data_IF_142509482301
#
_entry.id   IF_142509482301
#
_cell.length_a   1.000
_cell.length_b   1.000
_cell.length_c   1.000
_cell.angle_alpha   90.00
_cell.angle_beta   90.00
_cell.angle_gamma   90.00
#
_symmetry.space_group_name_H-M   'P 1'
#
loop_
_entity.id
_entity.type
_entity.pdbx_description
1 polymer ?
#
# COMPACT_ATOMS: atom_id res chain seq x y z
N UNK A 1 -47.17 42.34 40.97
CA UNK A 1 -46.30 42.01 39.92
C UNK A 1 -44.56 41.76 40.39
N UNK A 2 -44.47 40.40 40.57
CA UNK A 2 -43.22 40.30 41.06
C UNK A 2 -43.07 38.24 41.04
N UNK A 3 -42.77 37.75 40.28
CA UNK A 3 -42.86 36.15 39.72
C UNK A 3 -40.89 35.87 39.61
N UNK A 4 -40.78 35.20 40.70
CA UNK A 4 -39.37 34.28 41.00
C UNK A 4 -39.71 33.47 39.96
N UNK A 5 -38.65 33.49 39.26
CA UNK A 5 -38.20 32.11 38.24
C UNK A 5 -36.23 32.17 38.27
N UNK A 6 -35.81 31.73 38.61
CA UNK A 6 -35.67 30.03 38.87
C UNK A 6 -34.72 29.40 38.01
N UNK A 7 -33.52 29.03 38.50
CA UNK A 7 -31.89 28.49 37.97
C UNK A 7 -31.67 27.12 37.72
N UNK A 8 -32.39 26.77 36.19
CA UNK A 8 -32.16 25.27 35.76
C UNK A 8 -30.81 25.42 35.19
N UNK A 9 -29.91 24.60 35.89
CA UNK A 9 -28.77 24.25 35.50
C UNK A 9 -28.90 23.27 34.38
N UNK A 10 -28.72 23.05 33.65
CA UNK A 10 -29.31 22.00 32.47
C UNK A 10 -27.77 21.30 32.31
N UNK A 11 -28.07 19.98 33.05
CA UNK A 11 -26.97 18.87 32.71
C UNK A 11 -26.28 18.69 31.20
N UNK A 12 -25.41 19.35 31.06
CA UNK A 12 -24.96 19.01 29.32
C UNK A 12 -23.93 17.47 29.35
N UNK A 13 -24.70 16.86 28.73
CA UNK A 13 -24.87 15.68 27.73
C UNK A 13 -23.31 16.02 27.08
N UNK A 14 -22.03 15.11 28.14
CA UNK A 14 -21.03 15.13 27.35
C UNK A 14 -20.79 14.60 25.89
N UNK A 15 -20.73 15.84 24.65
CA UNK A 15 -20.23 14.97 23.85
C UNK A 15 -18.95 14.04 23.45
N UNK A 16 -19.29 12.85 23.78
CA UNK A 16 -18.26 12.24 23.30
C UNK A 16 -17.44 11.96 22.12
N UNK A 17 -16.38 12.51 22.20
CA UNK A 17 -15.28 13.44 21.48
C UNK A 17 -15.55 12.74 19.98
N UNK A 18 -16.11 13.66 19.17
CA UNK A 18 -15.78 13.14 17.44
C UNK A 18 -14.44 13.15 17.27
N UNK A 19 -14.37 12.38 16.27
CA UNK A 19 -13.08 12.50 15.47
C UNK A 19 -12.74 12.78 14.85
N UNK A 20 -12.19 13.83 14.98
CA UNK A 20 -12.23 14.90 14.05
C UNK A 20 -11.60 14.38 12.63
N UNK A 21 -12.85 14.65 11.63
CA UNK A 21 -12.76 13.84 10.16
C UNK A 21 -11.74 14.67 9.67
N UNK A 22 -10.73 14.09 8.35
CA UNK A 22 -9.91 15.13 7.73
C UNK A 22 -10.56 16.37 7.07
N UNK A 23 -9.81 16.87 6.47
CA UNK A 23 -10.23 18.33 5.70
C UNK A 23 -10.20 17.70 3.94
N UNK A 24 -9.54 16.61 3.36
CA UNK A 24 -9.13 16.14 2.04
C UNK A 24 -10.61 15.56 1.24
N UNK A 25 -10.60 16.70 0.34
CA UNK A 25 -11.98 15.48 -0.47
C UNK A 25 -11.13 14.92 -1.54
N UNK A 26 -9.76 14.79 -1.95
CA UNK A 26 -9.63 14.67 -2.82
C UNK A 26 -7.72 14.45 -2.66
N UNK A 27 -7.37 12.70 -2.67
CA UNK A 27 -5.73 12.59 -2.34
C UNK A 27 -5.58 12.07 -3.88
N UNK A 28 -4.63 12.28 -4.43
CA UNK A 28 -3.69 11.58 -5.59
C UNK A 28 -2.26 11.03 -5.56
N UNK A 29 -2.21 10.01 -5.50
CA UNK A 29 -0.80 9.60 -5.50
C UNK A 29 -0.50 8.80 -6.56
N UNK A 30 -0.14 9.44 -7.70
CA UNK A 30 0.77 8.96 -8.97
C UNK A 30 2.16 8.40 -9.10
N UNK A 31 2.16 7.31 -9.12
CA UNK A 31 3.23 5.94 -9.66
C UNK A 31 3.93 5.53 -8.19
N UNK A 32 3.23 5.58 -7.11
CA UNK A 32 3.74 5.29 -5.96
C UNK A 32 4.95 4.31 -5.77
N UNK A 33 6.03 4.65 -5.94
CA UNK A 33 7.20 3.33 -5.87
C UNK A 33 8.19 3.61 -4.60
N UNK A 34 8.59 2.82 -4.23
CA UNK A 34 9.38 2.96 -2.69
C UNK A 34 11.05 3.05 -3.42
N UNK A 35 11.51 2.69 -4.69
CA UNK A 35 12.28 2.77 -5.45
C UNK A 35 13.88 2.46 -4.56
N UNK A 36 14.99 1.38 -5.69
CA UNK A 36 16.08 1.37 -4.91
C UNK A 36 16.27 0.61 -3.98
N UNK A 37 15.26 -0.02 -3.40
CA UNK A 37 15.30 -0.92 -1.98
C UNK A 37 15.89 -2.17 -2.23
N UNK A 38 15.83 -3.27 -3.69
CA UNK A 38 16.01 -4.22 -4.05
C UNK A 38 15.92 -4.37 -5.15
N UNK A 39 16.83 -5.41 -5.77
CA UNK A 39 17.03 -5.85 -7.51
C UNK A 39 15.75 -6.94 -7.72
N UNK A 40 15.82 -7.74 -6.28
CA UNK A 40 14.67 -8.87 -6.51
C UNK A 40 13.10 -8.43 -6.67
N UNK A 41 12.97 -9.05 -8.10
CA UNK A 41 11.26 -8.67 -8.27
C UNK A 41 10.29 -8.89 -7.09
N UNK A 42 10.50 -9.98 -6.10
CA UNK A 42 9.60 -10.36 -5.26
C UNK A 42 9.60 -8.97 -3.66
N UNK A 43 10.60 -8.97 -2.97
CA UNK A 43 11.16 -8.22 -2.54
C UNK A 43 10.77 -6.64 -2.93
N UNK A 44 10.71 -6.37 -4.36
CA UNK A 44 9.98 -5.09 -4.67
C UNK A 44 8.74 -5.02 -4.68
N UNK A 45 8.46 -6.18 -5.03
CA UNK A 45 6.52 -6.41 -4.81
C UNK A 45 6.21 -5.88 -3.34
N UNK A 46 6.51 -6.65 -2.45
CA UNK A 46 6.52 -6.86 -1.06
C UNK A 46 6.64 -5.37 -0.65
N UNK A 47 7.44 -4.55 -0.75
CA UNK A 47 7.90 -3.68 -0.76
C UNK A 47 7.07 -2.25 -0.88
N UNK A 48 6.40 -2.56 -2.31
CA UNK A 48 5.56 -1.20 -2.62
C UNK A 48 4.03 -1.84 -2.51
N UNK A 49 3.97 -2.80 -2.02
CA UNK A 49 2.50 -3.27 -1.68
C UNK A 49 2.51 -2.85 -0.54
N UNK A 50 3.33 -3.09 0.72
CA UNK A 50 3.60 -2.26 1.96
C UNK A 50 3.49 -0.13 1.56
N UNK A 51 3.79 -0.46 0.98
CA UNK A 51 3.89 1.30 0.98
C UNK A 51 2.23 1.65 0.77
N UNK A 52 1.76 0.98 -0.32
CA UNK A 52 0.35 1.01 -0.68
C UNK A 52 -0.69 0.99 0.76
N UNK A 53 -0.12 -0.16 1.15
CA UNK A 53 -0.80 -0.31 2.44
C UNK A 53 -0.90 0.47 3.64
N UNK A 54 0.44 0.94 3.95
CA UNK A 54 0.79 2.17 4.74
C UNK A 54 -0.26 3.45 4.71
N UNK A 55 0.04 3.82 3.01
CA UNK A 55 -0.96 5.05 2.87
C UNK A 55 -2.28 5.26 2.90
N UNK A 56 -2.63 4.19 2.84
CA UNK A 56 -4.26 3.87 2.62
C UNK A 56 -4.58 3.60 4.16
N UNK A 57 -3.80 3.15 5.08
CA UNK A 57 -4.35 3.22 6.53
C UNK A 57 -3.89 5.15 6.91
N UNK A 58 -3.56 5.64 6.41
CA UNK A 58 -2.46 6.93 6.83
C UNK A 58 -3.50 7.63 6.28
N UNK A 59 -4.27 7.64 5.39
CA UNK A 59 -4.94 8.41 4.81
C UNK A 59 -6.53 8.57 5.31
N UNK A 60 -7.10 7.30 6.21
CA UNK A 60 -8.15 7.56 6.86
C UNK A 60 -8.38 8.76 6.91
N UNK A 61 -8.20 9.07 8.64
CA UNK A 61 -8.16 10.63 9.15
C UNK A 61 -8.04 11.75 8.56
N UNK A 62 -7.38 11.81 6.90
CA UNK A 62 -6.45 13.00 6.58
C UNK A 62 -8.23 13.08 5.53
N UNK A 63 -9.02 12.13 5.57
CA UNK A 63 -10.02 12.38 4.25
C UNK A 63 -11.40 13.08 4.76
N UNK A 64 -11.89 14.13 4.04
CA UNK A 64 -13.62 14.70 4.64
C UNK A 64 -14.37 13.68 4.30
N UNK A 65 -15.79 13.65 5.01
CA UNK A 65 -16.79 12.65 4.57
C UNK A 65 -16.89 12.88 2.65
N UNK A 66 -16.82 11.68 2.66
CA UNK A 66 -17.40 11.26 1.04
C UNK A 66 -15.79 12.16 -0.02
N UNK A 67 -14.68 12.05 0.90
CA UNK A 67 -13.27 12.10 0.35
C UNK A 67 -12.88 11.00 -0.39
N UNK A 68 -11.79 10.80 -1.23
CA UNK A 68 -11.26 9.09 -2.03
C UNK A 68 -10.33 9.79 -1.98
N UNK A 69 -9.45 8.48 -2.86
CA UNK A 69 -8.04 8.56 -2.82
C UNK A 69 -8.02 8.28 -4.41
N UNK A 70 -7.33 8.55 -5.05
CA UNK A 70 -6.89 8.43 -6.60
C UNK A 70 -5.55 7.56 -6.54
N UNK A 71 -5.18 6.40 -6.88
CA UNK A 71 -3.94 6.02 -7.15
C UNK A 71 -3.69 5.28 -8.54
N UNK A 72 -2.83 6.10 -9.09
CA UNK A 72 -2.42 5.40 -10.61
C UNK A 72 -1.52 4.87 -10.50
N UNK A 73 -1.73 3.02 -11.19
CA UNK A 73 -0.50 2.51 -11.69
C UNK A 73 -0.21 2.40 -13.27
N UNK A 74 1.44 1.96 -13.67
CA UNK A 74 0.91 1.49 -14.81
C UNK A 74 0.63 0.11 -14.83
N UNK A 75 0.09 -0.31 -15.67
CA UNK A 75 -0.50 -1.88 -16.45
C UNK A 75 0.71 -2.96 -16.40
N UNK A 76 0.46 -4.06 -16.37
CA UNK A 76 1.67 -5.25 -16.85
C UNK A 76 2.28 -5.00 -15.36
N UNK A 77 3.19 -6.39 -16.01
CA UNK A 77 4.31 -6.49 -14.65
C UNK A 77 5.10 -5.81 -14.50
N UNK A 78 5.42 -5.51 -12.80
CA UNK A 78 5.32 -5.95 -11.55
C UNK A 78 4.10 -5.83 -11.27
N UNK A 79 3.06 -4.36 -11.70
CA UNK A 79 2.62 -3.78 -11.33
C UNK A 79 1.47 -4.22 -10.61
N UNK A 80 0.93 -5.81 -11.72
CA UNK A 80 -0.23 -6.16 -11.58
C UNK A 80 -0.25 -7.37 -10.03
N UNK A 81 0.84 -7.23 -9.86
CA UNK A 81 1.36 -8.13 -8.91
C UNK A 81 1.05 -7.52 -7.31
N UNK A 82 0.76 -6.35 -7.79
CA UNK A 82 0.21 -5.64 -6.18
C UNK A 82 -0.69 -5.55 -5.76
N UNK A 83 -1.43 -6.05 -6.60
CA UNK A 83 -3.27 -6.16 -6.70
C UNK A 83 -3.68 -5.11 -5.93
N UNK A 84 -3.35 -3.47 -6.00
CA UNK A 84 -4.32 -2.55 -5.55
C UNK A 84 -5.57 -2.54 -5.02
N UNK A 85 -6.07 -3.18 -5.76
CA UNK A 85 -7.79 -3.66 -4.73
C UNK A 85 -7.79 -4.30 -3.99
N UNK A 86 -6.97 -4.85 -3.47
CA UNK A 86 -7.36 -6.50 -2.25
C UNK A 86 -6.36 -5.36 -1.44
N UNK A 87 -4.90 -4.97 -1.61
CA UNK A 87 -4.49 -4.10 -0.52
C UNK A 87 -5.65 -2.90 -0.33
N UNK A 88 -6.09 -2.08 -0.63
CA UNK A 88 -6.90 -0.99 -0.32
C UNK A 88 -8.40 -1.42 0.27
N UNK A 89 -8.40 -3.04 -0.31
CA UNK A 89 -9.96 -3.42 0.74
C UNK A 89 -9.68 -4.14 2.27
N UNK A 90 -8.65 -3.93 1.88
CA UNK A 90 -7.94 -4.69 3.45
C UNK A 90 -7.35 -3.53 4.23
N UNK A 91 -7.24 -2.36 3.46
CA UNK A 91 -6.68 -1.35 4.24
C UNK A 91 -8.00 -0.37 4.47
N UNK A 92 -9.61 -0.76 4.02
CA UNK A 92 -10.70 -0.24 4.86
C UNK A 92 -11.00 0.75 3.97
N UNK A 93 -11.11 0.57 2.31
CA UNK A 93 -11.12 1.23 1.50
C UNK A 93 -11.81 0.84 0.36
N UNK A 94 -13.08 0.89 -0.43
CA UNK A 94 -13.73 -0.09 -1.97
C UNK A 94 -13.04 0.90 -2.97
N UNK A 95 -13.33 0.02 -4.09
CA UNK A 95 -12.95 0.70 -5.35
C UNK A 95 -14.14 1.00 -5.86
N UNK A 96 -14.46 2.46 -6.00
CA UNK A 96 -15.87 3.24 -6.75
C UNK A 96 -15.10 2.80 -8.02
N UNK A 97 -14.45 3.02 -8.78
CA UNK A 97 -14.09 3.05 -10.15
C UNK A 97 -12.74 3.36 -10.47
N UNK A 98 -12.78 3.12 -12.09
CA UNK A 98 -11.35 2.96 -12.43
C UNK A 98 -11.23 3.65 -13.85
N UNK A 99 -10.35 4.54 -14.34
CA UNK A 99 -10.22 4.60 -15.34
C UNK A 99 -8.72 4.90 -16.34
N UNK A 100 -8.90 4.89 -17.63
CA UNK A 100 -7.35 4.85 -18.17
C UNK A 100 -6.83 6.06 -17.89
N UNK A 101 -5.86 6.26 -17.54
CA UNK A 101 -4.70 7.42 -16.99
C UNK A 101 -4.62 8.44 -18.28
N UNK A 102 -4.83 9.62 -18.32
CA UNK A 102 -4.40 10.41 -19.53
C UNK A 102 -3.54 11.67 -19.03
N UNK A 103 -2.17 11.47 -19.98
CA UNK A 103 -1.04 12.00 -19.00
C UNK A 103 -1.62 13.49 -19.79
N UNK A 104 -2.25 13.66 -21.38
CA UNK A 104 -2.32 14.62 -22.17
C UNK A 104 -3.75 15.57 -21.49
N UNK A 105 -4.39 14.75 -20.18
CA UNK A 105 -5.22 15.82 -19.60
C UNK A 105 -4.44 17.07 -18.78
N UNK A 106 -3.24 16.72 -18.36
CA UNK A 106 -2.48 17.92 -17.52
C UNK A 106 -1.57 18.50 -18.50
N UNK A 107 -1.88 19.27 -18.53
CA UNK A 107 -0.48 20.31 -19.44
C UNK A 107 0.60 20.16 -18.56
N UNK A 108 1.55 19.81 -19.41
CA UNK A 108 2.93 19.93 -18.77
C UNK A 108 3.30 18.64 -18.08
N UNK A 109 2.73 17.80 -17.82
CA UNK A 109 2.65 16.71 -17.46
C UNK A 109 4.16 16.11 -17.64
N UNK A 110 4.87 15.78 -16.86
CA UNK A 110 6.33 14.57 -17.44
C UNK A 110 6.22 13.63 -16.09
N UNK A 111 6.37 12.35 -16.25
CA UNK A 111 6.44 11.32 -15.61
C UNK A 111 7.98 11.53 -14.59
N UNK A 112 8.03 11.77 -13.70
CA UNK A 112 9.21 11.82 -12.63
C UNK A 112 9.53 10.54 -12.05
N UNK A 113 11.01 9.78 -11.83
CA UNK A 113 11.37 8.66 -11.03
C UNK A 113 12.14 9.17 -9.53
N UNK A 114 12.02 8.51 -8.92
CA UNK A 114 12.36 8.47 -7.36
C UNK A 114 14.65 8.47 -7.99
N UNK A 115 14.71 7.88 -9.14
CA UNK A 115 16.33 7.91 -9.06
C UNK A 115 16.68 9.36 -10.00
N UNK A 116 16.26 9.60 -10.69
CA UNK A 116 16.35 10.94 -11.11
C UNK A 116 16.47 10.80 -12.75
N UNK A 117 17.20 12.18 -13.49
CA UNK A 117 17.34 11.98 -14.76
C UNK A 117 18.71 10.56 -15.25
N UNK A 118 17.85 9.50 -15.93
CA UNK A 118 18.94 8.69 -16.58
C UNK A 118 19.82 9.26 -17.18
N UNK A 119 21.10 9.38 -17.18
CA UNK A 119 22.25 9.72 -18.11
C UNK A 119 22.75 8.34 -18.40
N UNK A 120 23.25 8.87 -19.68
CA UNK A 120 23.79 7.41 -20.40
C UNK A 120 25.28 7.73 -19.76
N UNK A 121 26.47 6.82 -20.07
CA UNK A 121 28.12 6.62 -19.94
C UNK A 121 28.50 7.52 -19.91
N UNK A 122 28.32 8.44 -21.26
CA UNK A 122 28.57 9.72 -21.53
C UNK A 122 28.20 11.03 -20.38
N UNK A 123 27.50 11.14 -19.65
CA UNK A 123 26.74 11.89 -18.95
C UNK A 123 25.43 12.78 -19.58
N UNK A 124 25.41 12.21 -20.95
CA UNK A 124 24.40 13.09 -21.16
C UNK A 124 22.74 12.40 -21.07
N UNK A 125 21.80 13.33 -20.45
CA UNK A 125 20.49 13.10 -20.60
C UNK A 125 20.09 11.88 -21.59
N UNK A 126 19.76 10.68 -21.36
CA UNK A 126 19.04 9.60 -22.42
C UNK A 126 17.76 10.19 -23.39
N UNK A 127 17.23 10.98 -24.19
CA UNK A 127 16.37 11.10 -24.78
C UNK A 127 15.93 10.12 -25.08
N UNK A 128 16.21 9.11 -25.48
CA UNK A 128 15.67 7.87 -25.20
C UNK A 128 15.60 6.76 -24.09
N UNK A 129 15.53 7.27 -22.99
CA UNK A 129 15.44 7.13 -21.94
C UNK A 129 13.47 6.74 -21.35
N UNK A 130 13.05 5.69 -20.85
CA UNK A 130 12.05 5.28 -20.60
C UNK A 130 10.99 6.62 -20.15
N UNK A 131 10.45 6.64 -20.89
CA UNK A 131 8.85 7.32 -21.09
C UNK A 131 7.84 7.07 -20.32
N UNK A 132 7.45 7.36 -18.96
CA UNK A 132 6.51 6.82 -18.25
C UNK A 132 5.37 7.59 -18.79
N UNK A 133 4.62 8.59 -19.52
CA UNK A 133 4.19 9.23 -20.10
C UNK A 133 3.32 8.48 -21.00
N UNK A 134 4.17 7.44 -21.95
CA UNK A 134 4.00 6.72 -23.21
C UNK A 134 3.02 5.71 -22.58
N UNK A 135 3.49 4.84 -21.60
CA UNK A 135 3.08 3.72 -20.74
C UNK A 135 1.63 3.84 -20.62
N UNK A 136 0.93 2.69 -20.56
CA UNK A 136 -0.38 2.42 -20.28
C UNK A 136 -0.38 2.29 -19.03
N UNK A 137 -1.43 3.27 -18.64
CA UNK A 137 -1.71 3.38 -16.61
C UNK A 137 -2.69 3.44 -16.60
N UNK A 138 -3.09 3.00 -15.44
CA UNK A 138 -4.98 3.52 -14.57
C UNK A 138 -4.65 3.89 -13.87
N UNK A 139 -5.78 4.85 -13.55
CA UNK A 139 -6.32 5.46 -11.98
C UNK A 139 -6.83 4.65 -11.37
N UNK A 140 -7.01 4.63 -10.09
CA UNK A 140 -8.41 4.08 -9.37
C UNK A 140 -8.44 4.94 -8.19
N UNK A 141 -9.97 4.62 -8.34
CA UNK A 141 -10.73 6.13 -7.10
C UNK A 141 -11.36 5.19 -5.47
N UNK A 142 -10.62 5.57 -5.22
CA UNK A 142 -11.11 4.54 -3.41
C UNK A 142 -12.18 5.46 -2.55
N UNK A 143 -13.08 5.00 -2.36
CA UNK A 143 -13.64 5.90 -1.23
C UNK A 143 -13.75 4.78 0.04
N UNK A 144 -13.79 5.54 1.45
CA UNK A 144 -13.88 5.07 2.47
C UNK A 144 -15.34 3.73 2.70
N UNK A 145 -15.03 2.56 2.95
CA UNK A 145 -15.16 1.37 2.45
C UNK A 145 -16.93 1.42 3.40
N UNK A 146 -16.97 2.48 4.43
CA UNK A 146 -18.67 2.51 4.49
C UNK A 146 -19.68 3.31 3.75
N UNK A 147 -19.17 3.99 3.03
CA UNK A 147 -19.37 5.49 2.04
C UNK A 147 -19.65 5.06 0.70
N UNK A 148 -19.83 3.56 0.59
CA UNK A 148 -19.83 2.74 -0.81
C UNK A 148 -21.22 2.68 -1.06
N UNK A 149 -22.31 3.39 -1.66
CA UNK A 149 -23.56 2.83 -2.25
C UNK A 149 -23.49 1.13 -2.42
N UNK A 150 -24.60 0.72 -1.87
CA UNK A 150 -24.54 -0.87 -2.26
C UNK A 150 -25.00 -1.24 -3.45
N UNK A 151 -23.81 -2.21 -3.83
CA UNK A 151 -24.14 -2.68 -5.60
C UNK A 151 -25.17 -3.32 -5.39
N UNK A 152 -26.26 -3.26 -5.59
CA UNK A 152 -27.29 -3.82 -5.73
C UNK A 152 -27.45 -5.17 -6.68
N UNK A 153 -26.70 -6.30 -6.50
CA UNK A 153 -26.82 -7.29 -7.31
C UNK A 153 -28.43 -7.52 -7.24
N UNK A 154 -28.89 -7.19 -8.76
CA UNK A 154 -29.83 -8.01 -9.06
C UNK A 154 -30.16 -9.68 -9.37
N UNK A 155 -30.17 -10.15 -8.35
CA UNK A 155 -30.10 -11.57 -7.92
C UNK A 155 -31.27 -12.08 -9.85
N UNK A 156 -31.07 -12.17 -10.66
CA UNK A 156 -31.68 -12.88 -11.49
C UNK A 156 -31.63 -14.45 -11.19
N UNK A 157 -32.83 -14.81 -10.96
CA UNK A 157 -33.62 -16.54 -10.71
C UNK A 157 -33.19 -16.81 -11.70
N UNK A 158 -32.59 -17.87 -12.45
CA UNK A 158 -32.91 -19.03 -13.61
C UNK A 158 -31.95 -19.64 -14.15
N UNK A 159 -32.00 -20.69 -13.88
CA UNK A 159 -30.79 -22.14 -14.74
C UNK A 159 -29.47 -22.21 -14.97
N UNK A 160 -29.12 -22.51 -14.24
CA UNK A 160 -27.98 -24.15 -14.83
C UNK A 160 -27.33 -23.86 -15.79
N UNK A 161 -25.64 -23.04 -15.38
CA UNK A 161 -24.38 -23.58 -16.62
C UNK A 161 -23.48 -23.66 -15.39
N UNK A 162 -23.06 -25.00 -15.36
CA UNK A 162 -21.30 -25.64 -14.68
C UNK A 162 -20.55 -24.89 -15.20
N UNK A 163 -19.73 -23.81 -14.75
CA UNK A 163 -18.51 -23.23 -15.19
C UNK A 163 -17.82 -23.65 -13.78
N UNK A 164 -16.85 -24.82 -14.18
CA UNK A 164 -15.86 -25.41 -13.51
C UNK A 164 -14.73 -24.44 -13.60
N UNK A 165 -14.19 -23.16 -12.41
CA UNK A 165 -12.84 -22.24 -12.78
C UNK A 165 -12.22 -23.41 -12.40
N UNK A 166 -11.44 -24.00 -13.68
CA UNK A 166 -9.97 -24.43 -12.99
C UNK A 166 -9.09 -23.50 -12.20
N UNK A 167 -8.90 -24.18 -11.16
CA UNK A 167 -7.77 -24.00 -10.13
C UNK A 167 -6.52 -24.42 -10.97
N UNK A 168 -5.65 -23.78 -11.61
CA UNK A 168 -4.45 -23.99 -11.46
C UNK A 168 -3.99 -23.45 -11.02
N UNK A 169 -3.31 -24.50 -10.02
CA UNK A 169 -2.12 -24.52 -9.06
C UNK A 169 -1.09 -23.31 -9.35
N UNK A 170 -0.63 -21.91 -8.99
CA UNK A 170 0.63 -21.83 -8.62
C UNK A 170 0.96 -21.96 -8.03
N UNK A 171 2.71 -23.01 -8.41
CA UNK A 171 3.21 -23.93 -8.06
C UNK A 171 4.35 -23.14 -6.99
N UNK A 172 4.46 -22.38 -6.59
CA UNK A 172 5.11 -21.33 -6.13
C UNK A 172 4.67 -20.71 -4.98
N UNK A 173 3.48 -20.91 -4.54
CA UNK A 173 2.92 -20.50 -2.96
C UNK A 173 3.47 -21.25 -1.69
N UNK A 174 3.16 -22.64 -1.92
CA UNK A 174 3.95 -23.23 -1.02
C UNK A 174 5.14 -23.42 -0.75
N UNK A 175 5.94 -22.86 -1.62
CA UNK A 175 7.35 -23.03 -1.43
C UNK A 175 7.66 -21.28 -0.92
N UNK A 176 7.08 -20.35 -1.08
CA UNK A 176 6.85 -19.24 -0.14
C UNK A 176 5.99 -19.08 1.66
N UNK A 177 5.60 -19.97 1.30
CA UNK A 177 4.68 -20.43 2.63
C UNK A 177 6.20 -21.44 3.63
N UNK A 178 6.90 -21.83 2.76
CA UNK A 178 8.34 -22.87 3.91
C UNK A 178 8.85 -22.09 4.30
N UNK A 179 9.63 -21.10 2.99
CA UNK A 179 11.03 -19.91 3.17
C UNK A 179 10.75 -18.87 4.18
N UNK A 180 9.54 -18.72 4.20
CA UNK A 180 8.42 -17.89 5.62
C UNK A 180 9.14 -18.34 6.88
N UNK A 181 9.09 -19.83 7.29
CA UNK A 181 9.13 -20.23 8.14
C UNK A 181 10.80 -21.14 8.27
N UNK A 182 11.44 -20.68 7.50
CA UNK A 182 12.91 -21.64 7.65
C UNK A 182 13.60 -20.01 8.07
N UNK A 183 13.11 -18.52 7.68
CA UNK A 183 13.84 -17.40 8.18
C UNK A 183 13.86 -17.28 9.35
N UNK A 184 12.63 -17.33 9.90
CA UNK A 184 12.16 -17.51 11.61
C UNK A 184 13.35 -17.94 12.45
N UNK A 185 13.20 -19.30 12.25
CA UNK A 185 13.97 -19.79 12.98
C UNK A 185 15.94 -19.64 13.06
N UNK A 186 16.26 -18.84 12.07
CA UNK A 186 17.63 -18.44 11.62
C UNK A 186 17.78 -17.73 12.72
N UNK A 187 16.74 -16.35 13.32
CA UNK A 187 17.40 -15.38 14.25
C UNK A 187 17.49 -15.71 15.50
N UNK A 188 17.14 -16.92 16.29
CA UNK A 188 17.54 -17.31 17.55
C UNK A 188 18.18 -18.10 18.06
N UNK A 189 19.21 -18.59 17.39
CA UNK A 189 20.61 -19.53 17.43
C UNK A 189 21.83 -18.77 17.81
N UNK A 190 21.70 -17.37 17.43
CA UNK A 190 23.68 -16.48 17.31
C UNK A 190 23.41 -15.49 18.53
N UNK A 191 23.41 -16.30 19.74
CA UNK A 191 23.87 -15.54 21.15
C UNK A 191 24.34 -16.71 21.94
N UNK A 192 25.48 -17.23 22.08
CA UNK A 192 26.20 -17.71 22.90
C UNK A 192 27.56 -18.47 22.60
N UNK A 193 28.36 -17.41 22.34
CA UNK A 193 30.18 -17.53 22.83
C UNK A 193 31.10 -16.48 22.95
N UNK A 194 31.57 -16.78 24.46
CA UNK A 194 32.25 -15.92 24.66
C UNK A 194 33.94 -16.43 25.36
N UNK A 195 34.63 -16.46 24.10
CA UNK A 195 35.82 -16.90 24.20
C UNK A 195 36.92 -17.62 25.61
N UNK A 196 37.55 -18.46 25.36
CA UNK A 196 38.33 -19.34 25.85
C UNK A 196 39.88 -19.02 25.78
N UNK A 197 40.93 -18.25 26.25
CA UNK A 197 42.25 -18.85 26.59
C UNK A 197 43.35 -18.64 25.66
N UNK A 198 44.20 -18.16 26.39
CA UNK A 198 45.68 -18.05 25.05
C UNK A 198 46.86 -18.72 26.32
N UNK A 199 47.80 -19.55 26.09
CA UNK A 199 48.55 -19.59 26.18
C UNK A 199 49.52 -19.31 27.70
N UNK A 200 50.64 -20.48 28.16
CA UNK A 200 51.31 -20.89 28.18
C UNK A 200 52.96 -21.01 28.28
N UNK A 201 53.97 -21.73 28.28
CA UNK A 201 55.04 -21.98 29.07
C UNK A 201 55.54 -21.11 30.33
N UNK A 202 56.17 -22.05 31.11
CA UNK A 202 57.13 -22.95 31.01
C UNK A 202 58.37 -22.43 31.81
N UNK A 203 58.58 -23.94 32.99
CA UNK A 203 60.14 -23.90 33.22
C UNK A 203 59.98 -24.63 34.55
N UNK A 204 61.02 -25.75 34.61
CA UNK A 204 61.10 -26.24 35.59
C UNK A 204 63.07 -25.92 36.57
N UNK A 205 62.86 -25.86 37.46
CA UNK A 205 63.84 -25.67 38.25
C UNK A 205 63.88 -26.56 39.55
N UNK A 206 64.76 -27.69 39.55
CA UNK A 206 65.10 -28.21 41.25
C UNK A 206 65.09 -30.00 41.39
#
# INVERSE_FOLDING_TARGET
MLMRGGWGFGIGRGSVGGEEEGGMDRVIFNFPHVGGKSTDVNRQVRYNQELLVNFFKRAIPSLAPGGSIIVTLFEGMPYTLWNIRDLARHSGFAVERSFKFQASAYPGYHHARTTGVVKTGAGEVSETGWKGEERPARSYVFVKKDEVAPVVSKRKRGADDSDEGEKEAVEGLSELEELEEEDVAADHSEREEVDSGSEGEGENED
#
